data_IF_974732994496
#
_entry.id   IF_974732994496
#
_cell.length_a   1.000
_cell.length_b   1.000
_cell.length_c   1.000
_cell.angle_alpha   90.00
_cell.angle_beta   90.00
_cell.angle_gamma   90.00
#
_symmetry.space_group_name_H-M   'P 1'
#
loop_
_entity.id
_entity.type
_entity.pdbx_description
1 polymer ?
#
# COMPACT_ATOMS: atom_id res chain seq x y z
N UNK A 1 31.49 5.01 33.23
CA UNK A 1 31.27 5.44 32.35
C UNK A 1 31.13 4.94 31.20
N UNK A 2 30.20 4.54 29.86
CA UNK A 2 30.58 3.99 28.60
C UNK A 2 29.00 3.93 28.04
N UNK A 3 28.97 4.90 27.30
CA UNK A 3 27.75 5.46 26.94
C UNK A 3 26.56 3.84 26.08
N UNK A 4 25.82 3.92 26.41
CA UNK A 4 24.71 3.24 26.00
C UNK A 4 24.57 3.90 24.08
N UNK A 5 24.92 3.09 23.46
CA UNK A 5 24.58 3.35 21.74
C UNK A 5 22.37 3.35 21.41
N UNK A 6 22.22 4.16 21.97
CA UNK A 6 20.66 3.76 21.78
C UNK A 6 20.49 3.91 20.07
N UNK A 7 20.29 2.59 19.82
CA UNK A 7 19.96 1.68 18.39
C UNK A 7 18.47 2.87 17.93
N UNK A 8 18.89 3.11 17.02
CA UNK A 8 17.96 3.97 16.31
C UNK A 8 16.70 3.25 16.04
N UNK A 9 15.51 3.73 16.34
CA UNK A 9 14.16 3.04 16.03
C UNK A 9 14.33 2.52 14.49
N UNK A 10 13.96 1.43 14.02
CA UNK A 10 13.98 1.15 12.66
C UNK A 10 12.85 1.38 12.36
N UNK A 11 12.47 1.97 10.58
CA UNK A 11 11.84 2.34 10.15
C UNK A 11 10.77 1.01 9.81
N UNK A 12 9.81 1.57 10.15
CA UNK A 12 8.13 1.21 10.04
C UNK A 12 8.21 0.31 8.73
N UNK A 13 7.55 -1.26 9.53
CA UNK A 13 7.75 -2.76 8.22
C UNK A 13 5.95 -1.91 7.99
N UNK A 14 6.05 -2.73 6.76
CA UNK A 14 4.56 -2.45 6.26
C UNK A 14 3.73 -3.66 7.14
N UNK A 15 2.72 -3.21 7.17
CA UNK A 15 1.51 -4.39 8.27
C UNK A 15 0.94 -5.35 7.08
N UNK A 16 0.49 -6.39 7.14
CA UNK A 16 -0.72 -6.98 6.76
C UNK A 16 -1.70 -6.77 6.45
N UNK A 17 -2.19 -7.32 5.40
CA UNK A 17 -3.88 -6.47 5.53
C UNK A 17 -4.56 -7.09 5.81
N UNK A 18 -5.72 -6.61 7.23
CA UNK A 18 -6.33 -7.39 7.35
C UNK A 18 -7.64 -6.18 7.68
N UNK A 19 -9.04 -6.77 7.83
CA UNK A 19 -10.27 -6.44 8.33
C UNK A 19 -10.31 -5.22 9.29
N UNK A 20 -9.65 -5.14 10.53
CA UNK A 20 -9.28 -4.33 11.07
C UNK A 20 -8.42 -2.74 10.76
N UNK A 21 -7.66 -3.42 10.00
CA UNK A 21 -6.44 -2.13 9.39
C UNK A 21 -6.97 -1.54 8.01
N UNK A 22 -8.32 -2.08 7.65
CA UNK A 22 -9.13 -1.44 6.16
C UNK A 22 -10.00 -0.87 7.31
N UNK A 23 -10.69 -0.78 8.92
CA UNK A 23 -11.31 0.08 9.21
C UNK A 23 -10.91 1.24 10.13
N UNK A 24 -9.19 0.68 10.57
CA UNK A 24 -8.40 1.96 10.79
C UNK A 24 -8.22 2.93 10.06
N UNK A 25 -7.90 2.64 8.60
CA UNK A 25 -7.84 3.50 7.17
C UNK A 25 -9.11 4.25 7.19
N UNK A 26 -9.70 3.86 7.20
CA UNK A 26 -11.51 4.32 6.97
C UNK A 26 -11.39 5.77 8.28
N UNK A 27 -11.24 5.24 9.77
CA UNK A 27 -11.34 6.21 10.55
C UNK A 27 -10.41 7.35 10.58
N UNK A 28 -8.89 7.22 9.97
CA UNK A 28 -8.07 8.08 9.69
C UNK A 28 -8.42 8.80 8.42
N UNK A 29 -9.68 8.39 7.69
CA UNK A 29 -10.43 9.30 6.43
C UNK A 29 -9.32 9.13 5.12
N UNK A 30 -9.07 7.66 4.96
CA UNK A 30 -8.48 7.12 3.84
C UNK A 30 -9.80 6.66 3.08
N UNK A 31 -9.79 6.47 2.16
CA UNK A 31 -10.75 6.15 0.79
C UNK A 31 -10.68 5.06 -0.11
N UNK A 32 -9.35 5.32 -0.52
CA UNK A 32 -8.86 4.37 -1.37
C UNK A 32 -7.35 3.60 -1.23
N UNK A 33 -6.89 2.59 -1.77
CA UNK A 33 -5.43 2.14 -1.67
C UNK A 33 -5.13 2.28 -3.18
N UNK A 34 -4.17 2.71 -3.56
CA UNK A 34 -3.17 2.33 -4.89
C UNK A 34 -3.04 1.09 -4.76
N UNK A 35 -3.23 -0.09 -5.73
CA UNK A 35 -2.93 -1.23 -5.84
C UNK A 35 -1.79 -1.65 -6.52
N UNK A 36 -0.12 -2.10 -6.20
CA UNK A 36 0.56 -2.50 -6.82
C UNK A 36 0.52 -3.86 -6.65
N UNK A 37 1.18 -4.60 -7.87
CA UNK A 37 1.17 -5.75 -7.90
C UNK A 37 2.97 -6.32 -8.34
N UNK A 38 3.27 -7.49 -7.58
CA UNK A 38 4.85 -7.79 -8.15
C UNK A 38 4.62 -9.21 -9.15
N UNK A 39 5.19 -9.34 -10.49
CA UNK A 39 5.60 -10.30 -10.89
C UNK A 39 6.68 -11.15 -10.08
N UNK A 40 6.11 -12.75 -9.63
CA UNK A 40 7.26 -13.87 -9.08
C UNK A 40 8.67 -13.92 -10.04
N UNK A 41 8.18 -13.98 -11.12
CA UNK A 41 9.17 -14.55 -12.14
C UNK A 41 8.80 -13.63 -13.71
N UNK A 42 9.81 -13.04 -14.56
CA UNK A 42 9.98 -12.12 -15.37
C UNK A 42 9.09 -12.77 -16.72
N UNK A 43 8.53 -13.70 -16.73
CA UNK A 43 7.56 -14.50 -17.88
C UNK A 43 6.68 -13.93 -18.41
N UNK A 44 6.62 -13.46 -19.66
CA UNK A 44 5.89 -12.81 -20.31
C UNK A 44 4.19 -12.97 -20.73
N UNK A 45 4.18 -14.81 -20.44
CA UNK A 45 3.15 -15.15 -20.83
C UNK A 45 2.03 -16.08 -19.27
N UNK A 46 2.89 -15.50 -18.30
CA UNK A 46 1.96 -16.18 -17.14
C UNK A 46 2.56 -14.69 -15.91
N UNK A 47 1.51 -13.64 -15.63
CA UNK A 47 1.99 -13.20 -14.65
C UNK A 47 0.94 -13.61 -13.27
N UNK A 48 1.92 -14.39 -12.38
CA UNK A 48 1.02 -14.64 -11.45
C UNK A 48 1.60 -13.48 -10.20
N UNK A 49 0.44 -12.72 -9.67
CA UNK A 49 0.59 -11.74 -9.13
C UNK A 49 -0.12 -12.39 -7.65
N UNK A 50 0.57 -12.63 -6.45
CA UNK A 50 0.20 -13.38 -5.49
C UNK A 50 0.84 -11.86 -4.41
N UNK A 51 1.86 -11.25 -4.77
CA UNK A 51 2.10 -10.17 -3.67
C UNK A 51 1.62 -8.71 -4.26
N UNK A 52 1.29 -7.92 -3.42
CA UNK A 52 0.62 -7.00 -3.53
C UNK A 52 1.08 -5.86 -2.13
N UNK A 53 1.10 -4.63 -2.61
CA UNK A 53 1.61 -3.43 -1.75
C UNK A 53 0.41 -2.39 -2.61
N UNK A 54 -0.24 -2.03 -1.06
CA UNK A 54 -1.52 -1.65 -0.97
C UNK A 54 -1.10 -0.05 -0.40
N UNK A 55 -0.89 1.46 -1.06
CA UNK A 55 -0.94 2.20 -0.20
C UNK A 55 -1.98 3.20 -0.69
N UNK A 56 -2.09 3.59 0.97
CA UNK A 56 -3.73 4.55 1.55
C UNK A 56 -3.64 6.05 0.89
N UNK A 57 -4.52 6.21 0.39
CA UNK A 57 -5.06 7.54 -0.61
C UNK A 57 -6.32 8.22 -0.29
N UNK A 58 -6.31 8.83 0.10
CA UNK A 58 -7.80 10.11 0.71
C UNK A 58 -8.59 10.16 -0.52
N UNK A 59 -7.84 10.51 -1.83
CA UNK A 59 -8.39 11.27 -3.03
C UNK A 59 -7.79 10.68 -4.27
N UNK A 60 -8.28 10.45 -5.41
CA UNK A 60 -8.02 9.64 -6.47
C UNK A 60 -7.04 11.33 -7.15
N UNK A 61 -6.26 10.42 -7.91
CA UNK A 61 -5.57 11.66 -8.83
C UNK A 61 -6.34 12.18 -9.80
N UNK A 62 -6.23 13.87 -10.06
CA UNK A 62 -6.88 14.38 -10.97
C UNK A 62 -6.30 14.58 -12.18
N UNK A 63 -5.01 14.11 -12.64
CA UNK A 63 -4.04 14.09 -13.64
C UNK A 63 -4.59 13.11 -14.25
N UNK A 64 -5.10 12.77 -15.39
CA UNK A 64 -5.43 12.30 -16.62
C UNK A 64 -4.12 11.50 -16.86
N UNK A 65 -2.82 12.10 -17.17
CA UNK A 65 -1.69 10.96 -17.04
C UNK A 65 -1.40 10.15 -16.19
N UNK A 66 -1.74 10.27 -14.82
CA UNK A 66 -1.36 9.11 -13.58
C UNK A 66 -2.58 8.21 -13.56
N UNK A 67 -1.83 7.22 -14.95
CA UNK A 67 -2.62 6.02 -14.65
C UNK A 67 -2.69 4.81 -14.30
N UNK A 68 -2.86 4.41 -12.66
CA UNK A 68 -2.15 3.78 -12.00
C UNK A 68 -3.92 3.00 -11.67
N UNK A 69 -3.67 1.77 -10.64
CA UNK A 69 -4.82 0.67 -9.90
C UNK A 69 -5.50 1.36 -8.62
N UNK A 70 -6.64 1.88 -8.69
CA UNK A 70 -7.15 1.96 -7.36
C UNK A 70 -8.22 1.80 -7.10
N UNK A 71 -8.53 0.75 -5.98
CA UNK A 71 -9.37 0.05 -5.12
C UNK A 71 -10.33 1.03 -4.39
N UNK A 72 -11.23 1.21 -3.96
CA UNK A 72 -11.98 1.94 -3.05
C UNK A 72 -11.54 0.49 -1.77
N UNK A 73 -11.60 1.43 -0.18
CA UNK A 73 -11.60 0.50 0.84
C UNK A 73 -12.30 -0.56 1.37
N UNK A 74 -13.88 -0.15 0.65
CA UNK A 74 -15.19 -1.34 0.98
C UNK A 74 -15.08 -2.06 -0.20
N UNK A 75 -14.35 -1.92 -1.31
CA UNK A 75 -14.30 -2.91 -2.24
C UNK A 75 -14.10 -4.86 -1.53
N UNK A 76 -14.88 -5.55 -2.70
CA UNK A 76 -15.25 -6.67 -2.38
C UNK A 76 -13.90 -7.63 -2.16
N UNK A 77 -13.34 -7.35 -3.27
CA UNK A 77 -11.83 -8.04 -2.91
C UNK A 77 -10.87 -7.54 -1.88
N UNK A 78 -10.68 -5.76 -1.62
CA UNK A 78 -10.09 -5.97 -0.36
C UNK A 78 -10.53 -6.80 0.79
N UNK A 79 -12.05 -7.10 0.77
CA UNK A 79 -12.30 -7.85 1.89
C UNK A 79 -12.06 -9.23 2.21
N UNK A 80 -11.83 -9.65 1.21
CA UNK A 80 -11.77 -11.22 0.66
C UNK A 80 -10.27 -11.34 1.12
N UNK A 81 -9.34 -10.46 0.41
CA UNK A 81 -7.69 -10.78 1.41
C UNK A 81 -8.20 -10.24 2.59
N UNK A 82 -8.58 -9.48 3.15
CA UNK A 82 -8.08 -9.15 4.45
C UNK A 82 -9.34 -10.21 4.82
N UNK A 83 -9.96 -10.93 4.45
CA UNK A 83 -10.71 -11.77 5.37
C UNK A 83 -10.03 -13.51 5.55
N UNK A 84 -9.31 -13.97 4.29
CA UNK A 84 -8.49 -15.49 3.99
C UNK A 84 -7.17 -15.36 4.36
N UNK A 85 -6.67 -15.83 5.37
CA UNK A 85 -5.44 -16.30 5.22
C UNK A 85 -4.80 -16.82 4.72
N UNK A 86 -5.51 -18.25 4.04
CA UNK A 86 -4.98 -19.23 3.01
C UNK A 86 -5.52 -18.98 1.86
N UNK A 87 -5.99 -17.81 1.42
CA UNK A 87 -5.96 -17.30 -0.66
C UNK A 87 -4.86 -17.44 -1.16
N UNK A 88 -3.73 -17.79 -0.82
CA UNK A 88 -2.50 -17.56 -1.63
C UNK A 88 -2.05 -15.97 -1.83
N UNK A 89 -2.86 -15.06 -1.09
CA UNK A 89 -2.78 -13.47 -1.70
C UNK A 89 -1.65 -12.93 -0.16
N UNK A 90 -0.69 -12.33 -0.59
CA UNK A 90 0.12 -11.66 0.22
C UNK A 90 -0.04 -10.28 0.19
N UNK A 91 -1.00 -9.37 0.86
CA UNK A 91 -0.92 -8.07 0.61
C UNK A 91 -0.26 -7.24 2.23
N UNK A 92 -0.10 -6.09 1.75
CA UNK A 92 0.36 -5.31 2.29
C UNK A 92 0.38 -3.81 2.56
N UNK A 93 0.08 -3.15 3.78
CA UNK A 93 -0.65 -1.56 3.40
C UNK A 93 0.92 -1.36 4.09
N UNK A 94 1.62 -0.41 3.41
CA UNK A 94 2.67 0.45 3.68
C UNK A 94 2.41 1.82 4.43
N UNK A 95 3.00 2.13 5.07
CA UNK A 95 3.39 2.94 6.26
C UNK A 95 2.67 4.41 5.82
N UNK A 96 1.60 4.96 5.96
CA UNK A 96 1.09 6.40 5.32
C UNK A 96 2.53 7.05 5.37
N UNK A 97 3.76 7.14 5.65
CA UNK A 97 4.71 8.10 5.55
C UNK A 97 4.74 8.93 4.14
N UNK A 98 3.68 9.38 3.51
CA UNK A 98 3.62 9.62 2.01
C UNK A 98 2.15 10.11 1.61
N UNK A 99 1.42 9.90 2.10
CA UNK A 99 0.20 9.92 1.49
C UNK A 99 -0.41 11.17 0.98
N UNK A 100 0.36 12.40 1.45
CA UNK A 100 0.40 13.53 0.77
C UNK A 100 1.34 13.53 -0.61
N UNK A 101 1.43 13.04 -1.44
CA UNK A 101 2.06 13.02 -2.17
C UNK A 101 1.40 14.24 -3.37
N UNK A 102 1.34 15.52 -2.91
CA UNK A 102 1.48 16.22 -4.03
C UNK A 102 2.64 16.54 -4.51
N UNK A 103 2.90 15.45 -5.64
CA UNK A 103 4.26 15.62 -5.88
C UNK A 103 4.84 16.48 -6.85
N UNK A 104 4.62 18.29 -6.57
CA UNK A 104 5.01 19.23 -7.63
C UNK A 104 6.11 18.65 -7.62
N UNK A 105 6.31 18.56 -9.21
CA UNK A 105 7.35 18.21 -9.65
C UNK A 105 8.29 19.22 -10.44
N UNK A 106 8.59 19.84 -9.72
CA UNK A 106 9.77 20.80 -9.46
C UNK A 106 10.89 20.73 -10.67
N UNK A 107 10.82 20.68 -11.90
CA UNK A 107 11.95 20.55 -12.73
C UNK A 107 12.78 21.76 -12.90
N UNK A 108 13.89 21.43 -11.76
CA UNK A 108 14.85 21.70 -12.26
C UNK A 108 16.33 20.61 -12.97
N UNK A 109 16.25 20.58 -14.31
CA UNK A 109 16.67 21.66 -15.03
C UNK A 109 16.26 22.06 -16.71
#
# INVERSE_FOLDING_TARGET
>A
MKGKRKGGENPTSASRLTKESLQELKDLGFRFVLVKGYAIDRRADYIELNHFTLVPVRELPEDPNEKEIYAPLDSEILLEWASDADSGVEAFIEPAIGADRNHVQTKVI
#
